data_IF_282212759874
#
_entry.id   IF_282212759874
#
_cell.length_a   1.000
_cell.length_b   1.000
_cell.length_c   1.000
_cell.angle_alpha   90.00
_cell.angle_beta   90.00
_cell.angle_gamma   90.00
#
_symmetry.space_group_name_H-M   'P 1'
#
loop_
_entity.id
_entity.type
_entity.pdbx_description
1 polymer ?
#
# COMPACT_ATOMS: atom_id res chain seq x y z
N UNK A 1 -0.06 -2.94 0.55
CA UNK A 1 -0.87 -2.98 1.75
C UNK A 1 -0.14 -3.34 2.78
N UNK A 2 0.88 -4.13 3.04
CA UNK A 2 2.27 -4.50 3.93
C UNK A 2 2.84 -3.31 4.89
N UNK A 3 3.11 -2.35 3.68
CA UNK A 3 3.89 -1.09 4.57
C UNK A 3 2.83 -0.07 5.13
N UNK A 4 1.72 0.19 4.65
CA UNK A 4 0.55 0.90 4.90
C UNK A 4 0.28 0.37 6.81
N UNK A 5 0.20 -1.07 6.74
CA UNK A 5 -0.28 -1.83 8.25
C UNK A 5 0.97 -1.60 9.20
N UNK A 6 2.15 -2.03 8.25
CA UNK A 6 3.51 -2.51 9.09
C UNK A 6 4.11 -0.88 9.68
N UNK A 7 4.28 0.26 8.96
CA UNK A 7 4.65 1.57 9.11
C UNK A 7 3.71 2.48 9.60
N UNK A 8 2.45 2.58 8.87
CA UNK A 8 1.58 3.70 9.01
C UNK A 8 0.62 3.32 10.49
N UNK A 9 0.65 1.75 10.05
CA UNK A 9 -0.30 1.52 11.36
C UNK A 9 -1.57 1.42 11.07
N UNK A 10 -2.20 1.76 9.41
CA UNK A 10 -3.48 1.72 8.86
C UNK A 10 -3.68 0.66 8.24
N UNK A 11 -4.98 -0.08 8.63
CA UNK A 11 -5.78 -0.94 7.58
C UNK A 11 -6.39 -0.40 6.52
N UNK A 12 -6.22 -1.17 5.69
CA UNK A 12 -6.27 -0.50 4.38
C UNK A 12 -6.30 -1.87 3.78
N UNK A 13 -7.94 -1.80 2.07
CA UNK A 13 -7.77 -2.64 1.40
C UNK A 13 -7.06 -3.29 0.64
N UNK A 14 -6.22 -3.82 -0.56
CA UNK A 14 -5.17 -3.83 -1.21
C UNK A 14 -5.86 -2.69 -2.59
N UNK A 15 -6.49 -2.39 -3.01
CA UNK A 15 -7.27 -1.18 -3.56
C UNK A 15 -7.08 0.01 -3.10
N UNK A 16 -7.20 -0.04 -1.95
CA UNK A 16 -6.78 1.68 -1.65
C UNK A 16 -5.31 1.75 -1.45
N UNK A 17 -4.53 0.81 -1.39
CA UNK A 17 -2.88 1.28 -1.31
C UNK A 17 -2.24 1.28 -2.90
N UNK A 18 -2.78 1.39 -4.02
CA UNK A 18 -2.30 1.08 -5.17
C UNK A 18 -1.67 2.14 -5.56
N UNK A 19 -1.82 3.16 -5.15
CA UNK A 19 -1.27 4.95 -5.17
C UNK A 19 0.09 4.32 -4.56
N UNK A 20 0.13 4.14 -3.28
CA UNK A 20 1.67 3.98 -2.71
C UNK A 20 2.47 2.99 -3.58
N UNK A 21 1.66 2.05 -3.81
CA UNK A 21 2.45 0.96 -4.67
C UNK A 21 2.86 1.15 -6.26
N UNK A 22 2.22 2.11 -7.06
CA UNK A 22 3.00 2.58 -7.98
C UNK A 22 3.84 3.78 -7.85
N UNK A 23 3.82 4.85 -6.44
CA UNK A 23 4.82 5.54 -6.17
C UNK A 23 6.10 5.01 -6.18
N UNK A 24 6.19 3.75 -5.12
CA UNK A 24 7.02 2.58 -5.27
C UNK A 24 7.94 2.01 -6.35
N UNK A 25 6.99 2.09 -7.61
CA UNK A 25 7.41 1.12 -8.51
C UNK A 25 8.34 1.71 -9.12
N UNK A 26 9.74 0.87 -9.56
CA UNK A 26 10.48 0.86 -11.00
C UNK A 26 10.12 1.69 -12.27
N UNK A 27 8.36 1.75 -12.27
CA UNK A 27 8.24 2.41 -13.51
C UNK A 27 8.06 3.84 -13.16
N UNK A 28 7.48 4.43 -12.23
CA UNK A 28 6.71 5.43 -11.56
C UNK A 28 8.43 5.75 -11.15
N UNK A 29 9.18 5.59 -11.02
CA UNK A 29 10.70 6.43 -10.85
C UNK A 29 11.83 6.54 -11.76
N UNK A 30 11.10 5.69 -12.86
CA UNK A 30 11.92 6.21 -14.34
C UNK A 30 11.34 7.17 -14.68
N UNK A 31 10.16 8.01 -14.24
CA UNK A 31 9.83 8.89 -14.96
C UNK A 31 10.65 10.49 -14.32
N UNK A 32 10.97 11.26 -15.34
CA UNK A 32 11.96 12.54 -15.27
C UNK A 32 11.35 13.18 -14.38
N UNK A 33 9.91 13.57 -14.03
CA UNK A 33 9.16 14.33 -13.07
C UNK A 33 9.68 13.73 -11.86
N UNK A 34 10.12 12.42 -11.41
CA UNK A 34 10.20 11.88 -10.07
C UNK A 34 11.19 12.62 -9.74
N UNK A 35 12.39 12.91 -10.28
CA UNK A 35 13.26 14.01 -9.51
C UNK A 35 13.10 15.20 -9.02
N UNK A 36 12.21 16.03 -9.95
CA UNK A 36 11.75 17.16 -9.60
C UNK A 36 9.89 16.86 -8.65
N UNK A 37 9.79 15.97 -8.21
CA UNK A 37 8.92 16.11 -7.20
C UNK A 37 9.41 15.49 -5.88
N UNK A 38 9.71 16.90 -5.12
CA UNK A 38 9.43 16.73 -3.79
C UNK A 38 8.47 16.26 -2.64
N UNK A 39 7.57 16.41 -3.03
CA UNK A 39 6.38 15.87 -2.22
C UNK A 39 5.30 15.64 -2.75
N UNK A 40 4.89 14.34 -2.78
CA UNK A 40 3.98 13.70 -3.44
C UNK A 40 3.12 12.74 -2.65
N UNK A 41 1.31 13.90 -2.84
CA UNK A 41 0.59 13.05 -2.14
C UNK A 41 -0.23 12.18 -2.49
N UNK A 42 -0.38 10.65 -1.86
CA UNK A 42 -1.12 9.25 -1.89
C UNK A 42 -2.07 9.13 -1.21
N UNK A 43 -3.49 9.20 -2.10
CA UNK A 43 -4.79 9.06 -1.18
C UNK A 43 -4.76 7.72 -0.93
N UNK A 44 -5.02 7.73 0.30
CA UNK A 44 -5.45 5.68 0.65
C UNK A 44 -6.84 5.85 0.42
N UNK A 45 -7.59 5.45 -0.21
CA UNK A 45 -8.80 5.80 -0.38
C UNK A 45 -10.40 5.29 0.20
N UNK A 46 -9.55 3.56 0.96
CA UNK A 46 -10.47 2.79 1.41
C UNK A 46 -10.17 1.76 2.15
N UNK A 47 -11.02 1.50 3.80
CA UNK A 47 -10.15 1.29 4.94
C UNK A 47 -11.30 -0.07 5.06
N UNK A 48 -12.43 -0.70 4.40
CA UNK A 48 -13.51 -1.46 4.83
C UNK A 48 -12.66 -2.80 4.30
N UNK A 49 -11.94 -3.89 4.92
CA UNK A 49 -11.48 -4.47 4.29
C UNK A 49 -11.56 -5.78 4.86
N UNK A 50 -11.89 -7.05 4.85
CA UNK A 50 -11.97 -8.61 5.38
C UNK A 50 -10.34 -8.70 5.71
N UNK A 51 -9.85 -9.25 6.70
CA UNK A 51 -8.28 -9.54 6.85
C UNK A 51 -8.35 -11.36 6.92
N UNK A 52 -9.72 -11.82 7.08
CA UNK A 52 -9.31 -13.27 6.94
C UNK A 52 -9.04 -13.85 6.35
N UNK A 53 -8.95 -13.70 4.70
CA UNK A 53 -8.31 -14.19 3.90
C UNK A 53 -6.95 -13.76 3.81
N UNK A 54 -6.77 -12.25 4.11
CA UNK A 54 -5.24 -12.00 4.22
C UNK A 54 -4.63 -12.59 5.16
N UNK A 55 -4.89 -12.44 6.52
CA UNK A 55 -3.99 -13.77 6.71
C UNK A 55 -3.68 -15.38 7.47
N UNK A 56 -4.78 -15.79 6.31
CA UNK A 56 -4.78 -17.26 5.37
C UNK A 56 -3.53 -17.08 4.77
N UNK A 57 -3.63 -16.30 3.85
CA UNK A 57 -2.15 -16.20 2.86
C UNK A 57 -0.94 -15.53 3.56
N UNK A 58 -0.79 -15.04 4.83
CA UNK A 58 0.08 -15.05 5.47
C UNK A 58 0.24 -16.54 6.53
N UNK A 59 -0.31 -17.81 5.89
CA UNK A 59 0.15 -19.04 6.90
C UNK A 59 0.11 -18.53 8.33
N UNK A 60 -0.92 -17.24 8.65
CA UNK A 60 -1.70 -16.81 10.22
C UNK A 60 -2.97 -17.43 10.57
N UNK A 61 -2.79 -18.85 11.00
CA UNK A 61 -4.40 -18.88 10.90
C UNK A 61 -4.15 -19.27 12.68
N UNK A 62 -5.12 -18.47 13.19
CA UNK A 62 -5.19 -18.56 14.90
C UNK A 62 -5.79 -20.01 15.25
N UNK A 63 -4.72 -20.84 16.18
CA UNK A 63 -5.30 -21.76 16.77
C UNK A 63 -6.62 -21.24 17.88
#
# INVERSE_FOLDING_TARGET
MRYCYEIFKVAVEPSAATGLAVVLSNNFKRNPLWNSSQNIGIVLSKGDVELGVLWESYGLQGT
#
